data_IF_478419679501
#
_entry.id   IF_478419679501
#
_cell.length_a   1.000
_cell.length_b   1.000
_cell.length_c   1.000
_cell.angle_alpha   90.00
_cell.angle_beta   90.00
_cell.angle_gamma   90.00
#
_symmetry.space_group_name_H-M   'P 1'
#
loop_
_entity.id
_entity.type
_entity.pdbx_description
1 polymer ?
#
# COMPACT_ATOMS: atom_id res chain seq x y z
N UNK A 1 -0.35 -22.69 -44.51
CA UNK A 1 0.51 -23.62 -43.89
C UNK A 1 -0.27 -24.16 -42.50
N UNK A 2 -0.36 -25.45 -42.64
CA UNK A 2 -1.31 -25.78 -41.22
C UNK A 2 -0.84 -25.78 -40.00
N UNK A 3 -1.19 -25.17 -38.80
CA UNK A 3 -0.29 -24.94 -37.42
C UNK A 3 0.54 -26.41 -37.18
N UNK A 4 -0.38 -27.59 -37.52
CA UNK A 4 -0.42 -29.37 -37.11
C UNK A 4 1.02 -29.34 -38.12
N UNK A 5 1.09 -28.83 -39.11
CA UNK A 5 2.30 -29.49 -40.08
C UNK A 5 3.82 -28.63 -39.33
N UNK A 6 3.69 -27.56 -38.91
CA UNK A 6 4.67 -26.71 -38.62
C UNK A 6 5.21 -27.86 -36.97
N UNK A 7 4.11 -27.80 -36.41
CA UNK A 7 4.42 -28.79 -34.77
C UNK A 7 4.77 -30.12 -35.40
N UNK A 8 4.57 -30.88 -36.13
CA UNK A 8 4.78 -32.15 -36.62
C UNK A 8 5.93 -32.85 -37.23
N UNK A 9 6.48 -31.54 -37.61
CA UNK A 9 8.18 -31.65 -38.65
C UNK A 9 8.95 -30.60 -37.61
N UNK A 10 8.42 -30.37 -36.20
CA UNK A 10 9.56 -29.28 -35.72
C UNK A 10 10.25 -30.42 -34.67
N UNK A 11 11.74 -30.33 -35.00
CA UNK A 11 12.78 -30.91 -33.83
C UNK A 11 12.49 -30.82 -32.32
N UNK A 12 11.89 -32.01 -31.65
CA UNK A 12 11.50 -31.90 -30.51
C UNK A 12 12.29 -31.42 -29.54
N UNK A 13 13.99 -31.12 -29.99
CA UNK A 13 14.99 -30.73 -28.78
C UNK A 13 14.96 -29.24 -29.26
N UNK A 14 14.64 -28.55 -30.10
CA UNK A 14 14.43 -27.35 -30.46
C UNK A 14 12.95 -26.88 -29.89
N UNK A 15 12.36 -27.55 -30.09
CA UNK A 15 10.31 -27.30 -29.23
C UNK A 15 10.71 -27.50 -27.78
N UNK A 16 11.42 -28.08 -27.22
CA UNK A 16 11.68 -28.36 -25.79
C UNK A 16 12.87 -26.98 -25.23
N UNK A 17 13.76 -26.83 -25.50
CA UNK A 17 14.63 -25.85 -25.70
C UNK A 17 13.74 -24.03 -25.80
N UNK A 18 13.04 -24.32 -26.78
CA UNK A 18 12.41 -22.95 -27.01
C UNK A 18 11.28 -22.84 -25.81
N UNK A 19 10.55 -23.73 -25.59
CA UNK A 19 9.55 -24.18 -24.34
C UNK A 19 10.38 -23.91 -22.81
N UNK A 20 11.31 -24.43 -22.57
CA UNK A 20 12.32 -24.10 -21.61
C UNK A 20 12.59 -22.80 -20.94
N UNK A 21 13.10 -21.79 -22.32
CA UNK A 21 13.90 -20.92 -22.28
C UNK A 21 12.36 -19.85 -21.91
N UNK A 22 11.03 -19.82 -22.68
CA UNK A 22 10.21 -19.18 -22.66
C UNK A 22 9.52 -18.96 -21.09
N UNK A 23 9.49 -20.31 -20.31
CA UNK A 23 9.20 -20.71 -19.02
C UNK A 23 10.27 -19.77 -18.48
N UNK A 24 11.36 -20.38 -18.02
CA UNK A 24 12.57 -19.77 -17.60
C UNK A 24 11.90 -17.80 -18.17
N UNK A 25 12.14 -17.38 -19.01
CA UNK A 25 11.52 -15.87 -19.34
C UNK A 25 10.89 -15.69 -19.06
N UNK A 26 9.56 -16.27 -18.54
CA UNK A 26 7.88 -15.58 -18.18
C UNK A 26 8.11 -16.09 -16.51
N UNK A 27 8.89 -17.00 -16.14
CA UNK A 27 9.34 -16.54 -14.31
C UNK A 27 10.27 -15.93 -14.08
N UNK A 28 11.15 -15.01 -14.88
CA UNK A 28 12.07 -13.88 -14.67
C UNK A 28 11.26 -12.61 -14.89
N UNK A 29 10.27 -12.67 -15.82
CA UNK A 29 9.45 -11.76 -15.66
C UNK A 29 8.21 -11.48 -14.53
N UNK A 30 7.82 -12.15 -13.91
CA UNK A 30 6.85 -12.37 -12.84
C UNK A 30 7.27 -11.53 -11.43
N UNK A 31 9.33 -12.34 -11.85
CA UNK A 31 9.96 -12.54 -10.51
C UNK A 31 10.38 -10.66 -10.37
N UNK A 32 10.84 -10.01 -11.70
CA UNK A 32 11.10 -9.02 -11.42
C UNK A 32 10.61 -7.65 -11.69
N UNK A 33 9.29 -8.22 -12.01
CA UNK A 33 7.88 -6.84 -12.80
C UNK A 33 6.78 -7.19 -11.45
N UNK A 34 6.66 -8.48 -10.79
CA UNK A 34 5.61 -8.11 -9.91
C UNK A 34 6.61 -8.65 -7.97
N UNK A 35 7.19 -9.73 -7.94
CA UNK A 35 7.56 -10.19 -6.74
C UNK A 35 8.75 -8.75 -5.98
N UNK A 36 9.59 -8.62 -6.80
CA UNK A 36 10.50 -7.64 -6.34
C UNK A 36 9.55 -6.50 -6.18
N UNK A 37 9.43 -5.58 -6.74
CA UNK A 37 8.37 -4.23 -6.74
C UNK A 37 7.28 -4.58 -5.21
N UNK A 38 6.92 -5.48 -5.12
CA UNK A 38 5.59 -5.53 -4.13
C UNK A 38 6.81 -6.57 -2.46
N UNK A 39 7.63 -6.65 -2.40
CA UNK A 39 8.94 -6.99 -1.60
C UNK A 39 9.49 -5.71 -1.24
N UNK A 40 9.76 -5.07 -2.01
CA UNK A 40 10.26 -3.12 -1.85
C UNK A 40 9.23 -2.53 -1.25
N UNK A 41 8.34 -2.61 -1.91
CA UNK A 41 6.85 -1.99 -1.18
C UNK A 41 6.93 -2.53 0.34
N UNK A 42 6.56 -3.39 0.28
CA UNK A 42 6.26 -4.24 1.86
C UNK A 42 7.65 -3.57 2.87
N UNK A 43 8.70 -3.83 2.43
CA UNK A 43 10.12 -3.48 3.01
C UNK A 43 9.83 -1.86 3.38
N UNK A 44 8.96 -1.20 2.39
CA UNK A 44 9.06 0.47 2.81
C UNK A 44 8.14 0.71 3.42
N UNK A 45 6.71 0.19 3.29
CA UNK A 45 6.05 0.25 4.48
C UNK A 45 6.32 -0.51 5.94
N UNK A 46 6.51 -0.84 6.45
CA UNK A 46 7.37 -1.61 7.01
C UNK A 46 8.51 -0.78 7.74
N UNK A 47 9.29 -0.49 7.47
CA UNK A 47 10.29 0.64 7.82
C UNK A 47 9.51 2.14 8.32
N UNK A 48 8.48 2.19 7.45
CA UNK A 48 7.52 4.16 7.65
C UNK A 48 6.90 3.45 9.28
N UNK A 49 6.12 2.42 9.09
CA UNK A 49 4.89 2.20 10.68
C UNK A 49 6.06 2.21 11.36
N UNK A 50 7.17 1.56 11.62
CA UNK A 50 7.98 1.37 12.51
C UNK A 50 8.77 2.48 13.19
N UNK A 51 9.21 3.43 11.93
CA UNK A 51 9.90 4.87 12.64
C UNK A 51 8.72 5.53 12.74
N UNK A 52 7.32 5.62 12.21
CA UNK A 52 6.18 6.23 13.27
C UNK A 52 5.81 5.84 14.41
N UNK A 53 5.63 4.60 14.87
CA UNK A 53 5.77 4.17 16.40
C UNK A 53 7.06 4.46 16.97
N UNK A 54 8.23 4.39 16.63
CA UNK A 54 8.88 5.08 17.57
C UNK A 54 8.63 6.21 17.64
N UNK A 55 8.83 7.17 16.45
CA UNK A 55 8.67 8.91 16.89
C UNK A 55 7.59 9.04 17.81
N UNK A 56 5.85 8.20 17.68
CA UNK A 56 5.01 8.21 18.61
C UNK A 56 5.52 7.77 19.93
N UNK A 57 5.98 6.92 20.18
CA UNK A 57 6.74 6.35 21.48
C UNK A 57 7.23 7.44 22.08
N UNK A 58 8.13 8.00 21.50
CA UNK A 58 9.23 8.99 21.84
C UNK A 58 8.21 10.67 22.15
N UNK A 59 7.43 10.77 21.62
CA UNK A 59 6.72 11.93 21.62
C UNK A 59 5.75 11.81 23.32
N UNK A 60 5.02 10.53 23.48
CA UNK A 60 4.33 10.41 23.84
C UNK A 60 5.30 10.08 25.19
N UNK A 61 6.21 9.68 25.58
CA UNK A 61 7.07 9.28 26.86
C UNK A 61 6.96 10.65 26.94
N UNK A 62 7.68 12.36 26.39
CA UNK A 62 7.95 13.41 26.65
C UNK A 62 6.87 14.16 27.40
N UNK A 63 5.02 13.60 26.41
CA UNK A 63 3.85 14.96 26.92
C UNK A 63 3.81 14.14 28.11
N UNK A 64 3.96 12.63 28.84
CA UNK A 64 4.19 11.89 30.14
C UNK A 64 4.74 12.37 31.51
N UNK A 65 5.95 13.29 30.71
CA UNK A 65 6.49 13.65 31.44
C UNK A 65 5.91 14.86 31.99
N UNK A 66 5.89 15.55 31.18
CA UNK A 66 5.16 16.72 31.15
C UNK A 66 3.88 16.95 32.07
N UNK A 67 2.89 15.53 31.98
CA UNK A 67 1.75 15.61 32.47
C UNK A 67 2.06 15.24 34.12
N UNK A 68 3.72 14.35 34.53
CA UNK A 68 4.07 14.54 35.85
C UNK A 68 4.96 15.39 36.86
N UNK A 69 5.13 16.24 35.76
CA UNK A 69 6.44 17.56 36.45
C UNK A 69 5.65 18.92 35.65
N UNK A 70 4.27 19.33 35.68
CA UNK A 70 3.33 20.74 34.90
C UNK A 70 3.99 21.66 35.04
N UNK A 71 4.60 22.01 36.26
CA UNK A 71 5.60 23.20 36.52
C UNK A 71 6.95 23.28 36.84
N UNK A 72 7.75 24.46 36.63
CA UNK A 72 9.17 24.36 37.21
C UNK A 72 9.90 24.21 35.83
N UNK A 73 11.04 24.03 36.27
CA UNK A 73 12.33 24.24 35.45
C UNK A 73 12.25 23.00 34.34
N UNK A 74 12.15 21.07 35.17
CA UNK A 74 11.76 20.44 34.82
C UNK A 74 10.68 20.33 33.46
N UNK A 75 9.34 21.11 33.96
CA UNK A 75 8.40 21.57 32.48
C UNK A 75 9.27 22.09 31.39
N UNK A 76 10.07 22.75 31.49
CA UNK A 76 10.13 23.56 30.38
C UNK A 76 11.46 22.88 29.46
N UNK A 77 12.63 22.02 30.59
CA UNK A 77 13.14 21.23 29.86
C UNK A 77 12.35 19.91 29.02
N UNK A 78 11.61 19.27 29.16
CA UNK A 78 10.41 18.62 28.50
C UNK A 78 9.90 18.79 27.65
N UNK A 79 9.66 20.18 27.25
CA UNK A 79 9.26 21.09 26.74
C UNK A 79 10.02 21.23 25.46
N UNK A 80 11.22 21.99 25.57
CA UNK A 80 12.37 21.92 24.85
C UNK A 80 12.54 20.87 24.28
N UNK A 81 12.51 19.40 24.68
CA UNK A 81 13.06 18.54 24.32
C UNK A 81 12.17 17.92 23.05
N UNK A 82 10.61 18.14 23.75
CA UNK A 82 9.70 17.95 22.40
C UNK A 82 9.43 18.60 21.10
N UNK A 83 10.21 19.87 21.17
CA UNK A 83 10.49 20.88 20.04
C UNK A 83 11.78 20.55 19.34
N UNK A 84 12.79 19.73 20.19
CA UNK A 84 13.89 19.41 19.61
C UNK A 84 13.08 17.92 18.83
N UNK A 85 12.91 17.06 19.12
CA UNK A 85 12.13 16.18 18.73
C UNK A 85 11.08 16.18 17.14
N UNK A 86 10.49 17.41 17.59
CA UNK A 86 9.45 17.74 16.31
C UNK A 86 10.28 18.70 15.07
N UNK A 87 11.53 19.33 15.56
CA UNK A 87 12.13 20.10 14.48
C UNK A 87 12.94 19.37 13.57
N UNK A 88 13.63 18.29 15.08
CA UNK A 88 14.93 16.93 14.40
C UNK A 88 14.39 16.34 12.85
N UNK A 89 15.41 16.19 12.18
CA UNK A 89 15.56 15.73 10.85
C UNK A 89 14.05 14.74 10.22
N UNK A 90 13.06 15.86 10.28
CA UNK A 90 11.94 16.03 9.47
C UNK A 90 10.75 14.46 10.45
N UNK A 91 10.79 14.42 11.76
CA UNK A 91 9.95 13.67 12.24
C UNK A 91 8.70 14.23 12.27
N UNK A 92 8.27 15.67 11.89
CA UNK A 92 7.14 15.86 11.50
C UNK A 92 6.29 15.35 10.63
N UNK A 93 6.79 14.46 9.36
CA UNK A 93 6.56 13.82 8.50
C UNK A 93 5.51 12.38 8.92
N UNK A 94 5.97 12.08 10.24
CA UNK A 94 4.96 10.69 10.34
C UNK A 94 4.46 11.09 11.94
N UNK A 95 4.23 12.07 12.08
CA UNK A 95 2.80 12.46 13.01
C UNK A 95 1.19 12.91 12.18
N UNK A 96 0.13 12.46 12.83
CA UNK A 96 -0.80 13.36 12.09
C UNK A 96 -0.79 14.75 12.36
N UNK A 97 -1.12 15.85 11.32
CA UNK A 97 -1.40 16.93 12.09
C UNK A 97 -1.80 17.53 13.28
N UNK A 98 -3.20 17.08 13.65
CA UNK A 98 -3.58 17.18 14.86
C UNK A 98 -2.71 16.96 15.77
N UNK A 99 -2.23 16.24 15.78
CA UNK A 99 -1.05 15.50 16.80
C UNK A 99 0.29 16.51 17.14
N UNK A 100 0.62 16.73 15.83
CA UNK A 100 1.60 17.70 15.58
C UNK A 100 1.46 19.08 16.04
N UNK A 101 -0.17 19.48 15.75
CA UNK A 101 -0.34 21.33 16.00
C UNK A 101 -0.44 21.06 17.79
N UNK A 102 -1.14 19.85 18.01
CA UNK A 102 -1.22 19.88 19.66
C UNK A 102 0.13 19.73 20.18
N UNK A 103 0.78 19.22 20.02
CA UNK A 103 2.36 19.27 20.62
C UNK A 103 2.84 20.36 20.36
N UNK A 104 3.03 20.99 18.97
CA UNK A 104 3.28 22.43 18.85
C UNK A 104 2.84 23.36 20.05
N UNK A 105 1.37 23.45 20.22
CA UNK A 105 1.14 24.44 21.29
C UNK A 105 1.54 23.88 22.90
N UNK A 106 1.47 22.91 23.19
CA UNK A 106 1.77 22.18 24.63
C UNK A 106 3.50 22.19 24.70
N UNK A 107 3.81 22.34 23.53
CA UNK A 107 5.44 22.72 23.64
C UNK A 107 6.09 24.06 23.68
N UNK A 108 5.02 25.17 23.25
CA UNK A 108 5.32 26.92 23.32
C UNK A 108 4.68 27.35 24.56
N UNK A 109 3.74 27.19 24.88
CA UNK A 109 2.91 27.57 25.84
C UNK A 109 3.69 27.10 27.50
N UNK A 110 4.02 28.17 28.28
CA UNK A 110 4.63 28.36 29.57
C UNK A 110 3.45 27.75 30.32
N UNK A 111 2.80 27.95 30.31
CA UNK A 111 1.41 26.88 31.10
C UNK A 111 1.17 25.63 30.62
N UNK A 112 0.87 24.64 31.24
CA UNK A 112 1.18 23.76 31.24
C UNK A 112 -0.83 23.18 30.88
N UNK A 113 -1.47 22.97 29.77
CA UNK A 113 -3.12 22.87 29.61
C UNK A 113 -3.13 21.32 29.44
N UNK A 114 -3.42 21.15 31.24
CA UNK A 114 -3.74 20.00 31.28
C UNK A 114 -4.83 18.90 29.70
N UNK A 115 -6.16 19.69 29.95
CA UNK A 115 -6.80 18.86 29.20
C UNK A 115 -6.48 18.90 27.47
N UNK A 116 -5.79 19.78 27.17
CA UNK A 116 -5.20 19.14 25.96
C UNK A 116 -4.01 18.58 25.75
N UNK A 117 -2.98 18.32 27.29
CA UNK A 117 -2.28 17.50 26.95
C UNK A 117 -2.91 15.69 27.23
N UNK A 118 -3.53 15.59 28.03
CA UNK A 118 -4.01 14.38 28.22
C UNK A 118 -4.50 13.88 27.16
N UNK A 119 -5.64 14.99 26.45
CA UNK A 119 -6.64 14.04 25.21
C UNK A 119 -5.54 14.05 23.76
N UNK A 120 -4.30 15.26 23.69
CA UNK A 120 -2.92 14.63 23.13
C UNK A 120 -2.43 12.77 23.11
N UNK A 121 -2.45 12.50 24.58
CA UNK A 121 -1.90 11.31 24.86
C UNK A 121 -2.89 10.41 24.39
N UNK A 122 -4.21 10.83 24.68
CA UNK A 122 -4.70 9.40 24.34
C UNK A 122 -5.14 9.41 22.62
N UNK A 123 -5.00 10.49 21.74
CA UNK A 123 -5.09 10.28 20.64
C UNK A 123 -3.69 9.75 20.02
N UNK A 124 -2.86 9.86 20.70
CA UNK A 124 -1.39 9.06 20.79
C UNK A 124 -1.56 7.63 20.71
N UNK A 125 -1.89 7.03 21.68
CA UNK A 125 -2.16 5.99 21.89
C UNK A 125 -3.38 5.18 21.01
N UNK A 126 -4.59 5.83 20.36
CA UNK A 126 -5.57 4.80 19.88
C UNK A 126 -4.24 4.64 17.82
N UNK A 127 -3.82 5.84 17.75
CA UNK A 127 -2.85 5.78 16.35
C UNK A 127 -1.99 5.00 16.74
N UNK A 128 -0.93 4.78 18.31
CA UNK A 128 0.24 3.50 18.07
C UNK A 128 -0.71 2.32 18.18
N UNK A 129 -2.23 1.91 18.64
CA UNK A 129 -2.69 0.92 18.77
C UNK A 129 -3.04 0.34 17.38
N UNK A 130 -3.93 1.69 16.57
CA UNK A 130 -3.86 1.32 15.46
C UNK A 130 -2.60 1.12 14.06
N UNK A 131 -1.43 1.54 14.79
CA UNK A 131 -0.34 0.97 14.09
C UNK A 131 -0.28 -0.27 14.47
N UNK A 132 0.32 -0.44 15.86
CA UNK A 132 0.70 -1.74 16.09
C UNK A 132 -0.49 -2.91 15.65
N UNK A 133 -1.61 -2.60 15.75
CA UNK A 133 -2.67 -3.41 15.11
C UNK A 133 -2.22 -4.01 13.67
N UNK A 134 -2.08 -3.32 12.56
CA UNK A 134 -1.51 -3.83 11.47
C UNK A 134 -0.62 -4.40 11.41
N UNK A 135 0.26 -4.30 12.48
CA UNK A 135 1.83 -4.96 12.16
C UNK A 135 1.25 -6.26 12.57
N UNK A 136 0.41 -6.26 13.53
CA UNK A 136 -0.09 -7.61 14.37
C UNK A 136 -0.97 -8.59 13.52
N UNK A 137 -2.18 -8.11 12.68
CA UNK A 137 -2.47 -8.64 11.78
C UNK A 137 -1.77 -9.22 10.61
N UNK A 138 -0.68 -8.33 9.95
CA UNK A 138 0.43 -9.01 8.80
C UNK A 138 1.33 -10.02 9.56
N UNK A 139 1.71 -10.02 10.96
CA UNK A 139 2.15 -11.06 11.82
C UNK A 139 1.51 -12.41 11.85
N UNK A 140 -0.04 -11.97 12.18
CA UNK A 140 -0.29 -13.11 12.53
C UNK A 140 -1.23 -13.81 10.40
N UNK A 141 -1.12 -12.58 9.48
CA UNK A 141 -1.33 -13.22 8.09
C UNK A 141 0.18 -14.09 7.98
N UNK A 142 1.12 -13.40 7.49
CA UNK A 142 2.49 -14.40 7.57
C UNK A 142 2.42 -15.52 8.45
N UNK A 143 1.98 -15.58 9.54
CA UNK A 143 2.07 -16.46 10.72
C UNK A 143 0.86 -17.73 10.02
N UNK A 144 -0.33 -17.45 9.30
CA UNK A 144 -1.71 -18.24 9.25
C UNK A 144 -0.98 -18.66 7.66
N UNK A 145 -0.34 -18.14 7.08
CA UNK A 145 -0.12 -18.87 5.54
C UNK A 145 1.69 -18.70 5.22
N UNK A 146 2.83 -18.62 6.09
CA UNK A 146 3.63 -19.35 6.27
C UNK A 146 4.31 -20.76 6.52
N UNK A 147 2.74 -20.62 7.90
CA UNK A 147 2.59 -22.24 7.94
C UNK A 147 1.17 -22.91 6.83
N UNK A 148 1.41 -22.96 5.38
CA UNK A 148 0.70 -23.71 4.51
C UNK A 148 1.33 -24.20 3.71
N UNK A 149 1.26 -25.45 3.12
CA UNK A 149 1.34 -26.03 1.75
C UNK A 149 1.71 -25.60 0.48
N UNK A 150 2.83 -25.64 -0.55
CA UNK A 150 3.10 -24.73 -1.15
C UNK A 150 1.88 -24.75 -2.54
N UNK A 151 1.05 -25.76 -2.32
CA UNK A 151 -0.31 -25.38 -3.36
C UNK A 151 -1.05 -24.70 -2.86
N UNK A 152 -1.16 -24.02 -2.07
CA UNK A 152 -2.13 -23.03 -1.53
C UNK A 152 -1.85 -21.86 -2.06
N UNK A 153 0.00 -21.53 -1.74
CA UNK A 153 0.59 -20.14 -2.72
C UNK A 153 0.51 -20.29 -4.12
N UNK A 154 1.05 -21.24 -4.58
CA UNK A 154 0.60 -21.46 -6.04
C UNK A 154 -1.11 -21.05 -6.67
N UNK A 155 -1.76 -21.63 -5.86
CA UNK A 155 -3.42 -21.02 -6.06
C UNK A 155 -3.22 -19.82 -5.82
N UNK A 156 -2.76 -18.93 -4.77
CA UNK A 156 -2.99 -17.46 -4.75
C UNK A 156 -2.60 -16.52 -5.62
N UNK A 157 -1.07 -17.13 -5.99
CA UNK A 157 -0.09 -16.22 -7.58
C UNK A 157 -1.19 -16.87 -8.76
N UNK A 158 -1.51 -17.77 -8.88
CA UNK A 158 -2.34 -18.59 -10.38
C UNK A 158 -3.73 -17.42 -10.05
N UNK A 159 -4.26 -16.79 -8.92
CA UNK A 159 -5.33 -16.29 -9.14
C UNK A 159 -5.19 -15.04 -8.72
N UNK A 160 -4.50 -13.99 -8.48
CA UNK A 160 -3.53 -12.96 -8.88
C UNK A 160 -3.10 -12.92 -10.18
N UNK A 161 -2.32 -13.78 -10.31
CA UNK A 161 -1.86 -13.90 -12.31
C UNK A 161 -3.33 -13.33 -12.91
N UNK A 162 -4.48 -14.28 -12.94
CA UNK A 162 -5.26 -14.26 -13.47
C UNK A 162 -6.14 -12.89 -13.71
N UNK A 163 -6.57 -12.09 -12.33
CA UNK A 163 -6.92 -10.83 -12.21
C UNK A 163 -6.04 -9.94 -12.88
N UNK A 164 -5.07 -9.90 -12.97
CA UNK A 164 -4.15 -9.13 -13.87
C UNK A 164 -4.17 -9.30 -15.34
N UNK A 165 -4.04 -10.66 -15.53
CA UNK A 165 -4.93 -10.92 -17.51
C UNK A 165 -5.81 -10.61 -17.50
N UNK A 166 -6.98 -10.83 -16.52
CA UNK A 166 -8.12 -10.21 -16.70
C UNK A 166 -8.35 -8.35 -16.78
N UNK A 167 -7.90 -8.04 -16.20
CA UNK A 167 -7.07 -6.24 -16.51
C UNK A 167 -6.74 -5.76 -17.28
N UNK A 168 -5.52 -6.49 -17.56
CA UNK A 168 -4.69 -6.30 -19.04
C UNK A 168 -5.73 -6.45 -20.30
N UNK A 169 -6.60 -7.37 -20.01
CA UNK A 169 -7.18 -8.04 -21.35
C UNK A 169 -8.53 -6.98 -21.89
N UNK A 170 -8.95 -6.17 -20.74
CA UNK A 170 -9.90 -5.47 -20.28
C UNK A 170 -9.82 -3.93 -20.47
N UNK A 171 -7.84 -3.51 -20.44
CA UNK A 171 -7.50 -2.43 -21.15
C UNK A 171 -7.11 -2.84 -22.82
N UNK A 172 -6.94 -3.59 -22.82
CA UNK A 172 -6.74 -4.12 -24.00
C UNK A 172 -8.08 -3.87 -24.93
N UNK A 173 -8.95 -4.33 -24.39
CA UNK A 173 -10.91 -4.60 -25.15
C UNK A 173 -10.95 -3.04 -24.98
N UNK A 174 -10.90 -2.12 -23.97
CA UNK A 174 -11.08 -0.77 -24.19
C UNK A 174 -10.49 -0.11 -25.21
N UNK A 175 -9.13 -0.34 -25.07
CA UNK A 175 -8.21 0.49 -26.49
C UNK A 175 -8.44 0.08 -27.84
N UNK A 176 -8.25 -1.19 -28.15
CA UNK A 176 -9.57 -1.56 -29.03
C UNK A 176 -10.62 -1.23 -29.39
N UNK A 177 -11.63 -0.87 -28.74
CA UNK A 177 -13.33 -0.33 -29.01
C UNK A 177 -12.80 1.25 -28.62
N UNK A 178 -11.95 1.81 -28.80
CA UNK A 178 -11.48 3.24 -28.70
C UNK A 178 -10.75 3.41 -30.26
N UNK A 179 -10.23 2.79 -30.46
CA UNK A 179 -9.70 2.60 -31.73
C UNK A 179 -10.36 2.45 -32.97
N UNK A 180 -11.58 1.30 -32.71
CA UNK A 180 -12.66 0.99 -33.65
C UNK A 180 -13.58 2.01 -33.94
N UNK A 181 -13.57 3.21 -32.78
CA UNK A 181 -14.43 4.28 -32.49
C UNK A 181 -13.94 5.58 -33.41
N UNK A 182 -12.65 5.03 -33.72
CA UNK A 182 -11.97 6.04 -34.81
C UNK A 182 -11.76 5.48 -36.04
N UNK A 183 -12.08 4.44 -36.40
CA UNK A 183 -12.14 3.43 -37.70
C UNK A 183 -13.92 4.02 -38.13
N UNK A 184 -13.72 4.56 -39.59
CA UNK A 184 -15.43 4.74 -39.99
C UNK A 184 -16.59 3.74 -39.32
N UNK A 185 -17.08 4.02 -37.78
CA UNK A 185 -18.21 3.67 -37.64
C UNK A 185 -19.58 4.99 -37.47
N UNK A 186 -20.57 4.66 -37.86
CA UNK A 186 -21.57 5.66 -37.66
C UNK A 186 -21.32 6.50 -36.20
N UNK A 187 -21.42 7.64 -35.80
CA UNK A 187 -22.11 8.40 -35.18
C UNK A 187 -23.01 8.24 -33.72
N UNK A 188 -23.28 7.45 -34.11
CA UNK A 188 -25.21 6.96 -33.31
C UNK A 188 -24.52 5.76 -32.42
N UNK A 189 -23.09 4.67 -33.23
CA UNK A 189 -22.65 3.60 -32.43
C UNK A 189 -21.46 4.29 -31.61
N UNK A 190 -20.92 5.44 -32.13
CA UNK A 190 -20.23 6.14 -30.72
C UNK A 190 -20.75 6.39 -29.74
N UNK A 191 -21.75 6.98 -29.95
CA UNK A 191 -22.83 7.50 -28.92
C UNK A 191 -23.27 6.97 -27.53
N UNK A 192 -23.50 5.39 -28.29
CA UNK A 192 -24.01 4.04 -27.74
C UNK A 192 -23.15 3.34 -26.89
N UNK A 193 -21.63 3.18 -27.41
CA UNK A 193 -20.66 3.26 -26.73
C UNK A 193 -19.89 3.69 -25.83
N UNK A 194 -20.08 5.24 -25.52
CA UNK A 194 -19.93 6.15 -24.42
C UNK A 194 -20.77 5.62 -23.62
N UNK A 195 -22.12 5.69 -23.74
CA UNK A 195 -23.01 5.56 -22.68
C UNK A 195 -22.90 3.87 -21.61
N UNK A 196 -22.55 2.96 -22.56
CA UNK A 196 -22.05 1.72 -21.83
C UNK A 196 -21.07 1.59 -20.96
N UNK A 197 -19.73 2.54 -21.63
CA UNK A 197 -18.97 3.24 -20.78
C UNK A 197 -19.05 3.48 -19.21
N UNK A 198 -19.66 4.79 -19.59
CA UNK A 198 -20.29 5.56 -18.95
C UNK A 198 -21.06 4.34 -17.58
N UNK A 199 -21.98 3.46 -18.06
CA UNK A 199 -22.69 2.59 -16.88
C UNK A 199 -21.77 1.28 -16.67
N UNK A 200 -20.74 1.23 -17.60
CA UNK A 200 -19.97 0.78 -16.51
C UNK A 200 -18.94 0.70 -15.18
N UNK A 201 -18.41 2.25 -16.02
CA UNK A 201 -17.49 2.87 -14.89
C UNK A 201 -18.87 2.42 -13.42
N UNK A 202 -19.57 3.19 -13.80
CA UNK A 202 -20.92 3.45 -12.53
C UNK A 202 -21.13 2.11 -11.45
N UNK A 203 -21.22 0.98 -12.37
CA UNK A 203 -21.54 -0.35 -12.04
C UNK A 203 -20.41 -0.59 -11.54
N UNK A 204 -19.31 -0.44 -11.76
CA UNK A 204 -17.67 -0.97 -10.56
C UNK A 204 -17.52 -0.07 -9.84
N UNK A 205 -17.88 1.42 -9.92
CA UNK A 205 -17.78 1.99 -8.42
C UNK A 205 -18.88 1.59 -7.25
N UNK A 206 -19.72 1.22 -7.78
CA UNK A 206 -20.80 0.57 -6.89
C UNK A 206 -20.43 -0.37 -6.26
N UNK A 207 -20.40 -1.56 -6.82
CA UNK A 207 -18.96 -2.67 -6.61
C UNK A 207 -18.12 -2.28 -5.73
N UNK A 208 -16.81 -1.82 -5.78
CA UNK A 208 -16.44 -1.48 -5.00
C UNK A 208 -16.47 -0.53 -3.64
N UNK A 209 -17.58 0.25 -3.54
CA UNK A 209 -17.35 0.50 -2.53
C UNK A 209 -18.79 -0.16 -1.68
N UNK A 210 -19.06 -1.74 -1.59
CA UNK A 210 -19.38 -2.62 -0.54
C UNK A 210 -18.27 -3.79 -0.07
#
# INVERSE_FOLDING_TARGET
MDLKEIITNADPNVVIFLSTTLIAFISWLVKSLVEKPIADSKNTFNKFIERRIEILTEVKSRLNFIAYFPEGNDSLEYKEQLQSIILKDGKTGYLSKEIFDSILKISIDPATNEVLLLSTIERIDEDLYLQISKIQDEITFYRKFSNYNPLRRFIGLTLLSLQYIISLSLVVLVLFLLIDLFSEVSNYIRIGILILLVFGLHFIDKWLKK
#
